data_IF_156318307938
#
_entry.id   IF_156318307938
#
_cell.length_a   1.000
_cell.length_b   1.000
_cell.length_c   1.000
_cell.angle_alpha   90.00
_cell.angle_beta   90.00
_cell.angle_gamma   90.00
#
_symmetry.space_group_name_H-M   'P 1'
#
loop_
_entity.id
_entity.type
_entity.pdbx_description
1 polymer ?
#
# COMPACT_ATOMS: atom_id res chain seq x y z
N UNK A 1 26.54 -27.09 17.78
CA UNK A 1 27.74 -25.94 17.27
C UNK A 1 26.45 -24.89 17.26
N UNK A 2 25.98 -23.89 18.06
CA UNK A 2 25.09 -22.89 18.45
C UNK A 2 25.17 -21.77 18.16
N UNK A 3 24.96 -20.30 17.56
CA UNK A 3 24.62 -19.44 17.18
C UNK A 3 25.39 -18.69 16.59
N UNK A 4 25.12 -18.43 15.45
CA UNK A 4 25.50 -17.17 14.89
C UNK A 4 24.62 -16.40 14.02
N UNK A 5 23.02 -16.30 14.32
CA UNK A 5 21.68 -16.54 13.76
C UNK A 5 21.60 -14.89 14.84
N UNK A 6 21.68 -14.67 15.43
CA UNK A 6 21.43 -12.95 16.29
C UNK A 6 21.79 -11.88 15.58
N UNK A 7 22.74 -11.87 14.33
CA UNK A 7 22.76 -10.56 13.85
C UNK A 7 21.93 -10.23 12.71
N UNK A 8 21.87 -11.37 12.46
CA UNK A 8 21.09 -11.45 10.50
C UNK A 8 20.08 -11.16 10.83
N UNK A 9 18.93 -12.02 11.23
CA UNK A 9 17.79 -11.69 11.84
C UNK A 9 17.20 -10.48 11.42
N UNK A 10 17.58 -9.22 12.29
CA UNK A 10 17.36 -7.75 12.42
C UNK A 10 17.19 -7.34 10.99
N UNK A 11 18.66 -7.68 9.91
CA UNK A 11 18.20 -6.84 8.82
C UNK A 11 17.61 -7.86 7.68
N UNK A 12 17.34 -9.32 7.87
CA UNK A 12 16.37 -9.91 7.40
C UNK A 12 15.28 -8.89 7.36
N UNK A 13 14.51 -9.23 8.55
CA UNK A 13 12.91 -8.37 8.74
C UNK A 13 13.34 -6.97 8.68
N UNK A 14 14.06 -6.09 8.09
CA UNK A 14 13.95 -4.76 7.76
C UNK A 14 14.05 -4.63 5.92
N UNK A 15 14.46 -5.60 5.38
CA UNK A 15 14.42 -6.04 4.05
C UNK A 15 13.43 -6.53 3.95
N UNK A 16 12.34 -7.67 4.41
CA UNK A 16 11.43 -8.13 4.32
C UNK A 16 10.42 -6.78 4.60
N UNK A 17 10.24 -5.99 5.26
CA UNK A 17 9.76 -5.15 5.52
C UNK A 17 9.83 -4.23 4.22
N UNK A 18 10.74 -3.84 4.04
CA UNK A 18 10.80 -3.00 2.53
C UNK A 18 10.60 -3.28 1.66
N UNK A 19 10.64 -4.45 1.05
CA UNK A 19 10.20 -5.46 -0.08
C UNK A 19 8.68 -5.20 0.08
N UNK A 20 8.18 -5.37 1.45
CA UNK A 20 6.13 -5.69 1.34
C UNK A 20 5.82 -3.91 1.49
N UNK A 21 6.38 -3.35 2.16
CA UNK A 21 5.73 -2.01 1.67
C UNK A 21 6.13 -1.16 0.77
N UNK A 22 7.68 -1.73 -0.23
CA UNK A 22 7.90 -1.47 -1.15
C UNK A 22 6.34 -1.70 -2.08
N UNK A 23 6.20 -2.71 -2.17
CA UNK A 23 4.99 -3.66 -3.13
C UNK A 23 3.66 -2.55 -3.07
N UNK A 24 3.20 -2.10 -1.90
CA UNK A 24 2.18 -1.26 -1.58
C UNK A 24 2.19 -0.26 -2.35
N UNK A 25 3.26 0.57 -2.27
CA UNK A 25 3.63 1.82 -2.67
C UNK A 25 3.48 1.78 -3.92
N UNK A 26 4.03 0.62 -5.00
CA UNK A 26 3.85 0.71 -6.64
C UNK A 26 2.54 1.09 -6.88
N UNK A 27 2.15 0.84 -6.92
CA UNK A 27 0.90 0.95 -7.33
C UNK A 27 0.39 2.13 -7.70
N UNK A 28 -0.06 2.76 -6.60
CA UNK A 28 -0.31 4.56 -6.44
C UNK A 28 0.98 4.93 -7.31
N UNK A 29 2.07 4.88 -7.41
CA UNK A 29 2.93 5.18 -8.28
C UNK A 29 2.70 5.48 -9.76
N UNK A 30 2.40 3.66 -10.09
CA UNK A 30 2.14 3.41 -11.50
C UNK A 30 0.72 4.73 -11.97
N UNK A 31 -0.01 4.30 -11.33
CA UNK A 31 -1.45 5.59 -11.29
C UNK A 31 -1.19 6.63 -11.70
N UNK A 32 -0.34 7.13 -10.59
CA UNK A 32 0.38 8.82 -10.65
C UNK A 32 0.58 8.97 -11.84
N UNK A 33 1.86 8.03 -12.47
CA UNK A 33 2.61 8.19 -13.53
C UNK A 33 1.62 7.95 -15.18
N UNK A 34 0.44 7.58 -14.71
CA UNK A 34 -0.13 7.01 -16.01
C UNK A 34 -1.23 8.13 -16.01
N UNK A 35 -1.54 8.97 -15.13
CA UNK A 35 -2.74 10.24 -15.01
C UNK A 35 -1.96 11.34 -15.95
N UNK A 36 -0.60 11.25 -15.63
CA UNK A 36 -0.05 12.51 -16.55
C UNK A 36 0.85 12.22 -17.52
N UNK A 37 0.80 10.87 -18.10
CA UNK A 37 1.31 10.24 -19.21
C UNK A 37 0.97 11.03 -20.24
N UNK A 38 1.85 11.87 -20.93
CA UNK A 38 1.33 12.25 -22.03
C UNK A 38 0.94 10.93 -23.57
N UNK A 39 1.40 10.05 -23.38
CA UNK A 39 0.89 9.11 -24.56
C UNK A 39 -0.13 8.06 -23.86
N UNK A 40 -0.56 8.72 -22.97
CA UNK A 40 -2.03 7.61 -22.60
C UNK A 40 -3.61 8.56 -23.32
N UNK A 41 -4.15 7.81 -23.36
CA UNK A 41 -5.65 8.16 -24.10
C UNK A 41 -6.45 9.02 -22.98
N UNK A 42 -5.70 9.26 -21.97
CA UNK A 42 -6.80 10.45 -20.77
C UNK A 42 -5.77 11.16 -20.37
N UNK A 43 -4.84 11.55 -20.44
CA UNK A 43 -3.76 12.81 -20.35
C UNK A 43 -4.14 13.65 -19.54
N UNK A 44 -4.11 13.89 -17.97
CA UNK A 44 -4.32 14.94 -17.52
C UNK A 44 -3.54 15.89 -17.61
N UNK A 45 -4.01 17.59 -17.91
CA UNK A 45 -2.99 18.45 -17.82
C UNK A 45 -1.97 18.40 -16.86
N UNK A 46 -0.82 18.54 -16.41
CA UNK A 46 0.02 18.82 -15.33
C UNK A 46 -0.42 20.39 -14.60
N UNK A 47 -1.28 20.71 -13.42
CA UNK A 47 -1.67 21.66 -13.72
C UNK A 47 -2.12 21.38 -11.68
N UNK A 48 -1.57 22.45 -11.08
CA UNK A 48 -1.98 22.33 -9.24
C UNK A 48 -3.38 21.69 -9.27
N UNK A 49 -4.00 22.18 -9.48
CA UNK A 49 -5.57 21.12 -9.01
C UNK A 49 -5.30 19.87 -9.72
N UNK A 50 -5.18 19.60 -10.86
CA UNK A 50 -5.27 18.21 -11.34
C UNK A 50 -4.17 17.47 -10.19
N UNK A 51 -3.01 17.79 -9.78
CA UNK A 51 -2.20 16.94 -9.23
C UNK A 51 -2.41 16.98 -8.00
N UNK A 52 -3.66 17.86 -7.02
CA UNK A 52 -3.88 17.73 -6.07
C UNK A 52 -5.06 16.93 -6.04
N UNK A 53 -6.17 16.98 -7.08
CA UNK A 53 -7.08 15.75 -7.33
C UNK A 53 -6.72 14.79 -7.48
N UNK A 54 -5.41 14.25 -8.58
CA UNK A 54 -5.00 12.59 -8.42
C UNK A 54 -4.04 12.02 -6.69
N UNK A 55 -3.86 13.37 -6.11
CA UNK A 55 -3.31 12.96 -5.01
C UNK A 55 -4.32 12.74 -3.96
N UNK A 56 -5.63 13.32 -3.91
CA UNK A 56 -7.15 13.33 -3.10
C UNK A 56 -7.48 12.01 -2.83
N UNK A 57 -7.81 11.19 -4.38
CA UNK A 57 -8.22 10.43 -5.22
C UNK A 57 -7.66 9.32 -4.53
N UNK A 58 -5.83 9.19 -4.50
CA UNK A 58 -4.79 8.38 -4.22
C UNK A 58 -5.56 7.53 -2.53
N UNK A 59 -4.95 8.95 -1.86
CA UNK A 59 -5.23 8.96 -0.52
C UNK A 59 -7.09 8.36 -0.29
N UNK A 60 -7.67 8.94 -0.48
CA UNK A 60 -9.02 8.31 -0.30
C UNK A 60 -8.82 7.02 -1.17
N UNK A 61 -8.85 6.31 -2.18
CA UNK A 61 -9.33 4.97 -2.31
C UNK A 61 -8.45 3.67 -1.45
N UNK A 62 -7.00 4.56 -1.07
CA UNK A 62 -6.28 3.36 -0.16
C UNK A 62 -7.02 3.47 1.33
N UNK A 63 -7.34 4.64 2.05
CA UNK A 63 -8.19 4.51 3.18
C UNK A 63 -9.35 3.52 2.86
N UNK A 64 -10.20 3.50 1.94
CA UNK A 64 -11.23 3.09 1.48
C UNK A 64 -11.05 1.76 1.55
N UNK A 65 -10.07 1.39 0.74
CA UNK A 65 -9.70 -0.34 0.60
C UNK A 65 -9.31 -0.75 1.80
N UNK A 66 -8.49 -0.11 2.43
CA UNK A 66 -8.14 -0.58 3.64
C UNK A 66 -9.12 -0.49 4.74
N UNK A 67 -9.64 -0.23 5.24
CA UNK A 67 -10.98 0.50 5.83
C UNK A 67 -12.35 -1.01 5.34
N UNK A 68 -12.34 -1.01 4.20
CA UNK A 68 -13.13 -2.07 4.12
C UNK A 68 -12.64 -3.65 3.95
N UNK A 69 -11.39 -3.68 4.06
CA UNK A 69 -10.68 -5.03 3.73
C UNK A 69 -10.67 -5.48 5.07
N UNK A 70 -10.27 -4.58 5.95
CA UNK A 70 -9.77 -4.74 7.57
C UNK A 70 -11.56 -4.69 8.34
N UNK A 71 -11.97 -3.97 8.25
CA UNK A 71 -13.59 -4.37 8.54
C UNK A 71 -14.40 -5.65 8.26
N UNK A 72 -14.30 -5.75 6.76
CA UNK A 72 -14.95 -7.38 6.57
C UNK A 72 -14.31 -8.18 6.27
N UNK A 73 -12.81 -8.21 6.56
CA UNK A 73 -12.34 -9.68 6.43
C UNK A 73 -11.74 -9.56 8.01
N UNK A 74 -11.00 -9.04 8.51
CA UNK A 74 -9.60 -9.23 9.88
C UNK A 74 -10.96 -8.67 10.94
N UNK A 75 -11.84 -7.88 10.55
CA UNK A 75 -13.05 -7.81 11.99
C UNK A 75 -13.69 -8.92 12.12
N UNK A 76 -14.30 -9.69 11.46
CA UNK A 76 -14.50 -10.78 10.65
C UNK A 76 -14.69 -11.93 10.91
N UNK A 77 -13.39 -12.21 10.34
CA UNK A 77 -12.56 -13.57 10.84
C UNK A 77 -12.82 -13.92 12.30
N UNK A 78 -13.82 -14.78 12.62
CA UNK A 78 -13.75 -15.23 13.73
C UNK A 78 -12.77 -16.23 14.29
N UNK A 79 -12.29 -15.93 15.44
CA UNK A 79 -11.39 -17.27 16.02
C UNK A 79 -11.87 -17.45 17.55
N UNK A 80 -12.26 -18.67 17.08
CA UNK A 80 -12.78 -19.66 17.99
C UNK A 80 -13.91 -18.89 19.31
N UNK A 81 -14.96 -17.98 18.67
CA UNK A 81 -15.96 -16.75 19.50
C UNK A 81 -15.37 -15.89 19.50
N UNK A 82 -14.22 -15.16 19.52
CA UNK A 82 -14.02 -14.03 20.42
C UNK A 82 -13.90 -12.95 18.95
N UNK A 83 -14.18 -12.75 18.24
CA UNK A 83 -14.63 -11.99 16.87
C UNK A 83 -13.32 -11.14 16.11
N UNK A 84 -13.08 -11.30 15.09
CA UNK A 84 -11.57 -10.09 14.91
C UNK A 84 -11.11 -10.47 15.14
N UNK A 85 -9.34 -10.24 15.55
CA UNK A 85 -8.30 -10.54 15.70
C UNK A 85 -8.61 -11.35 16.93
#
# INVERSE_FOLDING_TARGET
MSSSASNKLPKLILAALGVVYGDIGTSPLYALKEAFNPASHHALPVTPENVFGVLSLIVWSILIIVTFKYVLIVLRADNHGEGGV
#
